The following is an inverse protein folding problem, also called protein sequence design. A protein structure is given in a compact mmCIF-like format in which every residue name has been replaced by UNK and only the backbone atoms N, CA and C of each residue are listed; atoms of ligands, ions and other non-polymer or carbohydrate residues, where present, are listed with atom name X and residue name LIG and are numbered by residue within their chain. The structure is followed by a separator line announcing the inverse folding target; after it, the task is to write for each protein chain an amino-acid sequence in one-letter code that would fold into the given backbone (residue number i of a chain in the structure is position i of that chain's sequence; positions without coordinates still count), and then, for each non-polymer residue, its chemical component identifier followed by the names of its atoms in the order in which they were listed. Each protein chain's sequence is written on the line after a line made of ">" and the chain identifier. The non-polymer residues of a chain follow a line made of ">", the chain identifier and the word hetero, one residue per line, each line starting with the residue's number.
data_IF_433281157681
#
_entry.id   IF_433281157681
#
_cell.length_a   1.000
_cell.length_b   1.000
_cell.length_c   1.000
_cell.angle_alpha   90.00
_cell.angle_beta   90.00
_cell.angle_gamma   90.00
#
_symmetry.space_group_name_H-M   'P 1'
#
loop_
_entity.id
_entity.type
_entity.pdbx_description
1 polymer ?
#
# COMPACT_ATOMS: atom_id res chain seq x y z
N UNK A 1 -47.16 3.06 4.11
CA UNK A 1 -45.69 2.18 3.27
C UNK A 1 -46.19 0.73 3.00
N UNK A 2 -46.33 0.53 2.32
CA UNK A 2 -46.87 -0.94 1.74
C UNK A 2 -45.45 -1.77 2.26
N UNK A 3 -45.46 -2.82 2.77
CA UNK A 3 -44.72 -3.96 3.02
C UNK A 3 -44.54 -4.98 1.89
N UNK A 4 -43.77 -5.07 0.96
CA UNK A 4 -43.23 -5.51 0.27
C UNK A 4 -43.42 -7.41 0.57
N UNK A 5 -44.09 -7.81 0.14
CA UNK A 5 -44.29 -9.01 0.68
C UNK A 5 -42.83 -10.04 -0.32
N UNK A 6 -41.95 -10.06 -0.02
CA UNK A 6 -40.71 -10.84 -0.27
C UNK A 6 -41.05 -12.04 -1.03
N UNK A 7 -41.63 -12.92 -0.84
CA UNK A 7 -41.96 -14.24 -1.58
C UNK A 7 -42.49 -14.24 -2.65
N UNK A 8 -42.69 -12.58 -3.71
CA UNK A 8 -43.78 -11.96 -4.81
C UNK A 8 -42.11 -11.52 -5.32
N UNK A 9 -40.82 -11.27 -4.73
CA UNK A 9 -39.78 -10.91 -5.40
C UNK A 9 -38.66 -12.13 -5.60
N UNK A 10 -38.06 -12.27 -6.81
CA UNK A 10 -37.30 -13.20 -6.72
C UNK A 10 -35.85 -13.15 -5.92
N UNK A 11 -35.39 -14.05 -5.69
CA UNK A 11 -34.56 -14.43 -4.29
C UNK A 11 -33.64 -14.31 -5.05
N UNK A 12 -32.44 -13.15 -5.21
CA UNK A 12 -31.18 -13.49 -5.33
C UNK A 12 -30.47 -13.27 -3.84
N UNK A 13 -29.54 -14.73 -4.11
CA UNK A 13 -28.35 -14.75 -3.34
C UNK A 13 -26.86 -13.81 -3.49
N UNK A 14 -26.79 -13.16 -2.51
CA UNK A 14 -25.62 -11.80 -2.81
C UNK A 14 -24.43 -12.40 -2.66
N UNK A 15 -24.69 -13.35 -1.65
CA UNK A 15 -23.03 -14.86 -1.50
C UNK A 15 -22.72 -15.39 -2.45
N UNK A 16 -23.29 -15.40 -3.29
CA UNK A 16 -22.68 -16.01 -4.52
C UNK A 16 -22.23 -15.46 -6.19
N UNK A 17 -23.00 -14.36 -6.00
CA UNK A 17 -22.41 -13.31 -6.72
C UNK A 17 -20.87 -13.04 -7.09
N UNK A 18 -20.36 -13.28 -7.98
CA UNK A 18 -18.98 -12.22 -8.14
C UNK A 18 -18.89 -11.19 -7.71
N UNK A 19 -17.49 -10.36 -7.35
CA UNK A 19 -17.25 -9.27 -6.40
C UNK A 19 -17.25 -8.73 -7.76
N UNK A 20 -17.97 -7.34 -7.79
CA UNK A 20 -18.38 -6.19 -8.62
C UNK A 20 -16.17 -6.02 -8.60
N UNK A 21 -15.84 -5.42 -9.97
CA UNK A 21 -14.87 -5.25 -10.58
C UNK A 21 -14.90 -4.15 -11.37
N UNK A 22 -14.61 -2.82 -11.03
CA UNK A 22 -14.36 -1.78 -11.97
C UNK A 22 -13.41 -2.29 -13.34
N UNK A 23 -13.91 -2.06 -14.42
CA UNK A 23 -13.00 -1.74 -15.28
C UNK A 23 -11.77 -0.90 -15.75
N UNK A 24 -10.74 -1.80 -16.01
CA UNK A 24 -9.10 -1.43 -15.59
C UNK A 24 -8.77 0.50 -16.14
N UNK A 25 -9.09 0.35 -17.68
CA UNK A 25 -9.60 1.58 -18.10
C UNK A 25 -9.70 2.54 -17.54
N UNK A 26 -11.03 2.36 -16.87
CA UNK A 26 -12.05 2.86 -15.63
C UNK A 26 -10.71 3.70 -14.42
N UNK A 27 -10.77 2.43 -13.64
CA UNK A 27 -9.74 2.39 -12.87
C UNK A 27 -8.41 3.41 -13.12
N UNK A 28 -7.44 3.21 -14.31
CA UNK A 28 -6.39 3.75 -14.44
C UNK A 28 -6.83 5.50 -14.76
N UNK A 29 -7.99 5.56 -15.46
CA UNK A 29 -8.38 7.04 -15.77
C UNK A 29 -8.13 7.89 -14.41
N UNK A 30 -8.93 7.28 -13.58
CA UNK A 30 -8.81 7.72 -12.38
C UNK A 30 -7.33 7.82 -11.52
N UNK A 31 -6.76 6.91 -11.56
CA UNK A 31 -5.28 6.96 -11.15
C UNK A 31 -4.29 8.12 -11.80
N UNK A 32 -4.65 7.91 -12.91
CA UNK A 32 -4.09 9.12 -13.24
C UNK A 32 -4.61 10.24 -13.33
N UNK A 33 -5.52 10.84 -13.05
CA UNK A 33 -6.20 12.07 -12.83
C UNK A 33 -6.75 12.68 -14.17
N UNK A 34 -7.42 11.58 -14.97
CA UNK A 34 -7.88 11.97 -16.30
C UNK A 34 -8.96 11.50 -16.48
N UNK A 35 -9.67 11.49 -15.25
CA UNK A 35 -11.43 11.31 -14.83
C UNK A 35 -11.39 12.95 -14.36
N UNK A 36 -12.52 13.30 -15.14
CA UNK A 36 -12.78 14.45 -14.76
C UNK A 36 -13.54 14.79 -13.17
N UNK A 37 -13.00 15.77 -12.61
CA UNK A 37 -13.12 16.31 -10.96
C UNK A 37 -14.30 17.02 -10.36
N UNK A 38 -14.94 16.70 -9.89
CA UNK A 38 -16.53 17.21 -9.28
C UNK A 38 -17.44 16.68 -9.81
N UNK A 39 -17.20 15.53 -10.78
CA UNK A 39 -18.49 15.07 -11.73
C UNK A 39 -19.15 13.69 -10.83
N UNK A 40 -18.63 13.29 -9.26
CA UNK A 40 -19.26 12.29 -8.92
C UNK A 40 -18.94 10.71 -9.45
N UNK A 41 -17.30 11.10 -10.47
CA UNK A 41 -17.59 9.72 -10.82
C UNK A 41 -16.36 9.06 -10.43
N UNK A 42 -15.29 9.40 -9.26
CA UNK A 42 -14.94 8.63 -8.12
C UNK A 42 -15.56 7.78 -7.00
N UNK A 43 -15.29 6.64 -6.65
CA UNK A 43 -16.12 6.14 -5.23
C UNK A 43 -15.96 7.10 -4.23
N UNK A 44 -15.41 7.73 -4.08
CA UNK A 44 -15.27 8.66 -2.58
C UNK A 44 -14.65 9.99 -3.14
N UNK A 45 -14.66 11.22 -2.24
CA UNK A 45 -14.57 12.36 -2.40
C UNK A 45 -12.91 12.63 -1.88
N UNK A 46 -12.89 11.47 -0.48
CA UNK A 46 -11.25 11.59 -0.28
C UNK A 46 -10.22 10.95 -1.30
N UNK A 47 -10.36 10.66 -2.01
CA UNK A 47 -9.58 9.29 -3.29
C UNK A 47 -9.65 10.67 -4.41
N UNK A 48 -10.38 11.57 -5.09
CA UNK A 48 -10.94 12.37 -5.60
C UNK A 48 -9.79 13.33 -5.15
N UNK A 49 -9.54 13.87 -3.90
CA UNK A 49 -9.13 14.85 -3.35
C UNK A 49 -7.73 14.30 -3.39
N UNK A 50 -7.07 13.14 -3.15
CA UNK A 50 -5.99 12.39 -3.61
C UNK A 50 -5.10 12.91 -4.95
N UNK A 51 -5.68 12.31 -5.55
CA UNK A 51 -5.71 12.24 -7.58
C UNK A 51 -5.45 13.66 -7.73
N UNK A 52 -6.38 14.50 -7.04
CA UNK A 52 -5.87 16.12 -7.69
C UNK A 52 -5.01 16.53 -7.18
N UNK A 53 -4.59 16.22 -6.04
CA UNK A 53 -3.23 16.60 -5.51
C UNK A 53 -1.99 16.46 -6.19
N UNK A 54 -2.51 15.19 -6.40
CA UNK A 54 -0.93 14.12 -6.86
C UNK A 54 -0.91 14.56 -8.64
N UNK A 55 -1.73 15.00 -9.32
CA UNK A 55 -1.51 14.97 -10.57
C UNK A 55 -0.87 16.53 -10.50
N UNK A 56 -1.47 17.32 -10.09
CA UNK A 56 -0.39 18.51 -10.23
C UNK A 56 1.15 18.62 -9.93
N UNK A 57 1.76 17.48 -8.56
CA UNK A 57 2.40 17.47 -8.03
C UNK A 57 3.37 16.64 -9.24
N UNK A 58 2.96 15.96 -9.67
CA UNK A 58 3.55 14.90 -10.59
C UNK A 58 4.06 15.78 -12.16
N UNK A 59 3.15 16.54 -12.18
CA UNK A 59 3.81 17.42 -13.48
C UNK A 59 4.74 18.36 -13.35
N UNK A 60 4.67 18.86 -11.94
CA UNK A 60 6.23 20.04 -11.25
C UNK A 60 7.03 19.09 -11.04
N UNK A 61 6.75 18.12 -10.21
CA UNK A 61 7.94 17.14 -10.05
C UNK A 61 8.68 16.89 -11.39
N UNK A 62 8.15 16.62 -12.72
CA UNK A 62 8.88 16.37 -14.07
C UNK A 62 10.25 17.29 -14.41
N UNK A 63 9.24 18.67 -14.36
CA UNK A 63 10.24 19.77 -14.83
C UNK A 63 11.04 20.36 -13.71
N UNK A 64 11.27 19.56 -12.18
CA UNK A 64 12.44 20.54 -11.26
C UNK A 64 13.11 19.86 -11.81
N UNK A 65 14.38 20.54 -11.25
CA UNK A 65 16.12 20.30 -11.65
C UNK A 65 16.35 20.06 -10.88
N UNK A 66 16.06 21.26 -9.53
CA UNK A 66 16.67 21.22 -7.90
C UNK A 66 16.03 20.00 -7.44
N UNK A 67 17.36 19.07 -6.45
CA UNK A 67 16.92 17.97 -5.55
C UNK A 67 16.11 18.64 -4.26
N UNK A 68 16.61 19.95 -3.63
CA UNK A 68 15.48 19.94 -2.64
C UNK A 68 13.81 20.04 -2.96
N UNK A 69 13.74 20.59 -4.07
CA UNK A 69 12.41 20.91 -4.81
C UNK A 69 11.63 19.79 -4.96
N UNK A 70 12.43 18.29 -5.24
CA UNK A 70 11.95 17.51 -5.51
C UNK A 70 11.55 16.77 -4.58
N UNK A 71 12.36 17.08 -3.52
CA UNK A 71 12.36 16.22 -2.32
C UNK A 71 11.07 16.47 -1.60
N UNK A 72 10.89 18.20 -1.65
CA UNK A 72 9.72 18.58 -0.70
C UNK A 72 8.60 17.77 -2.27
N UNK A 73 8.44 18.43 -2.85
CA UNK A 73 7.26 17.65 -4.38
C UNK A 73 7.01 16.00 -3.69
N UNK A 74 7.88 15.06 -3.15
CA UNK A 74 8.14 13.59 -2.82
C UNK A 74 7.28 13.40 -1.78
N UNK A 75 7.75 14.42 -0.62
CA UNK A 75 7.16 14.75 0.73
C UNK A 75 6.18 14.89 0.83
N UNK A 76 5.01 16.01 0.22
CA UNK A 76 4.11 16.73 0.10
C UNK A 76 3.32 15.31 -0.24
N UNK A 77 3.27 14.97 -1.58
CA UNK A 77 2.58 13.67 -2.17
C UNK A 77 2.37 12.34 -1.43
N UNK A 78 3.45 12.18 -0.42
CA UNK A 78 3.55 11.36 0.53
C UNK A 78 2.28 11.42 1.55
N UNK A 79 2.44 13.19 2.39
CA UNK A 79 1.34 13.68 2.73
C UNK A 79 -0.10 13.56 2.42
N UNK A 80 -0.41 13.66 1.25
CA UNK A 80 -1.06 13.03 0.94
C UNK A 80 -1.73 11.82 0.79
N UNK A 81 -0.97 10.74 0.06
CA UNK A 81 -1.29 9.46 0.52
C UNK A 81 -1.56 9.07 2.11
N UNK A 82 -0.66 9.71 2.88
CA UNK A 82 -0.73 9.59 4.34
C UNK A 82 -2.44 10.19 4.77
N UNK A 83 -2.87 11.39 4.40
CA UNK A 83 -3.88 11.63 5.05
C UNK A 83 -5.54 10.87 4.32
N UNK A 84 -5.37 10.76 2.87
CA UNK A 84 -6.01 9.69 2.49
C UNK A 84 -6.34 8.26 3.08
N UNK A 85 -5.22 7.80 4.01
CA UNK A 85 -5.14 6.05 4.30
C UNK A 85 -5.54 6.61 5.74
N UNK A 86 -5.67 7.72 6.36
CA UNK A 86 -5.80 8.34 7.93
C UNK A 86 -7.16 8.47 7.59
N UNK A 87 -7.63 9.22 6.81
CA UNK A 87 -9.25 9.91 6.70
C UNK A 87 -10.02 8.35 6.26
N UNK A 88 -9.77 7.57 5.42
CA UNK A 88 -10.23 7.08 4.76
C UNK A 88 -10.56 5.52 5.83
N UNK A 89 -9.42 5.53 6.29
CA UNK A 89 -9.68 4.18 7.88
C UNK A 89 -10.43 5.07 8.75
N UNK A 90 -10.91 6.16 9.03
CA UNK A 90 -11.83 6.64 9.89
C UNK A 90 -13.24 6.08 9.51
N UNK A 91 -13.46 6.16 7.62
CA UNK A 91 -14.72 5.46 7.17
C UNK A 91 -15.15 4.66 7.19
N UNK A 92 -14.09 3.68 7.43
CA UNK A 92 -14.18 1.97 7.69
C UNK A 92 -15.36 1.64 8.21
N UNK A 93 -16.52 0.64 7.29
CA UNK A 93 -17.43 0.01 7.96
C UNK A 93 -17.29 -0.99 9.34
N UNK A 94 -17.93 -0.68 10.38
CA UNK A 94 -17.45 -1.38 11.10
C UNK A 94 -17.35 -2.77 11.58
N UNK A 95 -17.98 -3.54 10.38
CA UNK A 95 -17.63 -5.20 10.03
C UNK A 95 -16.36 -4.98 9.19
N UNK A 96 -15.39 -3.97 8.76
CA UNK A 96 -14.46 -3.66 8.19
C UNK A 96 -13.38 -3.74 9.62
N UNK A 97 -13.13 -2.94 10.47
CA UNK A 97 -12.57 -2.31 11.44
C UNK A 97 -12.01 -3.32 11.82
N UNK A 98 -10.49 -3.12 12.31
CA UNK A 98 -9.81 -3.95 13.37
C UNK A 98 -10.17 -3.08 14.95
N UNK A 99 -10.71 -4.18 15.53
CA UNK A 99 -11.40 -4.10 16.88
C UNK A 99 -10.17 -4.06 18.14
N UNK A 100 -10.66 -3.41 19.01
CA UNK A 100 -9.69 -3.08 20.29
C UNK A 100 -9.34 -4.66 20.57
N UNK A 101 -10.38 -5.33 20.54
CA UNK A 101 -10.06 -6.84 21.21
C UNK A 101 -9.25 -7.59 20.17
N UNK A 102 -9.29 -7.56 18.89
CA UNK A 102 -8.66 -8.16 18.00
C UNK A 102 -6.92 -7.50 18.75
N UNK A 103 -6.90 -6.01 18.39
CA UNK A 103 -5.34 -5.93 18.89
C UNK A 103 -5.00 -5.91 20.27
N UNK A 104 -5.68 -6.33 21.07
CA UNK A 104 -5.11 -6.59 22.39
C UNK A 104 -4.50 -8.25 22.13
N UNK A 105 -6.07 -9.12 21.99
CA UNK A 105 -5.16 -10.48 21.03
C UNK A 105 -4.24 -10.06 20.64
N UNK A 106 -3.93 -9.77 19.21
CA UNK A 106 -2.45 -9.71 18.45
C UNK A 106 -1.32 -9.24 19.34
N UNK A 107 -1.50 -8.53 20.25
CA UNK A 107 -0.50 -7.80 21.56
C UNK A 107 0.13 -8.97 22.13
N UNK A 108 -0.72 -9.54 22.73
CA UNK A 108 -0.74 -10.76 24.08
C UNK A 108 0.07 -11.68 22.90
N UNK A 109 -0.52 -11.99 21.71
CA UNK A 109 0.21 -13.08 20.55
C UNK A 109 2.02 -13.18 20.14
N UNK A 110 2.12 -11.40 20.38
CA UNK A 110 3.22 -11.18 20.16
C UNK A 110 4.13 -10.77 21.13
N UNK A 111 3.87 -10.58 22.06
CA UNK A 111 4.82 -10.70 23.48
C UNK A 111 5.47 -12.25 24.22
N UNK A 112 4.31 -12.99 23.42
CA UNK A 112 4.96 -14.24 23.89
C UNK A 112 5.94 -14.78 22.69
N UNK A 113 5.89 -13.89 21.61
CA UNK A 113 6.97 -14.04 20.06
C UNK A 113 8.30 -13.87 20.32
N UNK A 114 8.23 -12.45 21.24
CA UNK A 114 9.25 -11.32 21.34
C UNK A 114 10.18 -12.59 22.29
N UNK A 115 11.78 -12.20 21.88
CA UNK A 115 12.93 -12.98 23.17
C UNK A 115 12.82 -12.16 23.91
N UNK A 116 12.94 -12.52 25.78
CA UNK A 116 13.53 -11.21 26.56
C UNK A 116 14.06 -10.38 26.19
N UNK A 117 13.54 -9.36 26.28
CA UNK A 117 14.45 -8.48 25.51
C UNK A 117 14.81 -7.96 24.60
N UNK A 118 14.14 -8.22 23.50
CA UNK A 118 13.84 -7.97 22.09
C UNK A 118 13.07 -6.84 22.12
N UNK A 119 13.10 -5.77 21.46
CA UNK A 119 12.30 -4.41 21.21
C UNK A 119 11.41 -4.52 19.84
N UNK A 120 11.14 -6.07 19.23
CA UNK A 120 10.51 -6.31 18.27
C UNK A 120 11.02 -8.09 17.47
N UNK A 121 10.07 -8.12 16.55
CA UNK A 121 9.92 -9.34 16.02
C UNK A 121 11.09 -9.62 15.10
N UNK A 122 11.34 -10.88 15.08
CA UNK A 122 12.30 -11.14 13.58
C UNK A 122 11.35 -11.75 12.70
N UNK A 123 11.93 -11.03 11.55
CA UNK A 123 11.14 -11.50 9.72
C UNK A 123 11.06 -12.35 9.92
N UNK A 124 11.45 -13.36 10.02
CA UNK A 124 11.53 -15.03 10.08
C UNK A 124 10.32 -15.35 10.50
N UNK A 125 10.09 -15.12 11.53
CA UNK A 125 9.28 -15.31 12.77
C UNK A 125 8.14 -15.17 12.63
N UNK A 126 7.94 -13.95 11.79
CA UNK A 126 6.13 -13.48 11.50
C UNK A 126 4.96 -14.46 11.31
N UNK A 127 5.28 -15.53 9.93
CA UNK A 127 4.82 -16.68 9.77
C UNK A 127 4.03 -17.16 11.04
N UNK A 128 4.96 -17.76 12.04
CA UNK A 128 4.91 -18.39 12.76
C UNK A 128 4.10 -17.83 13.94
N UNK A 129 4.38 -16.76 14.16
CA UNK A 129 3.67 -15.94 15.09
C UNK A 129 1.89 -15.11 14.54
N UNK A 130 1.56 -15.44 13.16
CA UNK A 130 0.52 -15.26 12.83
C UNK A 130 -0.60 -16.99 12.71
N UNK A 131 0.62 -17.96 12.58
CA UNK A 131 -0.20 -19.01 12.29
C UNK A 131 -0.33 -19.08 13.96
N UNK A 132 -0.23 -18.61 14.97
CA UNK A 132 -0.25 -19.13 16.52
C UNK A 132 -1.37 -18.14 17.16
N UNK A 133 -0.95 -16.85 16.51
CA UNK A 133 -2.60 -15.57 16.37
C UNK A 133 -3.44 -16.57 15.95
N UNK A 134 -3.23 -17.33 14.78
CA UNK A 134 -4.77 -18.20 14.31
C UNK A 134 -5.19 -19.29 14.80
N UNK A 135 -4.31 -20.03 15.28
CA UNK A 135 -4.80 -21.49 16.33
C UNK A 135 -5.27 -20.71 17.16
N UNK A 136 -5.37 -19.65 18.02
CA UNK A 136 -6.00 -19.48 19.68
C UNK A 136 -6.38 -18.16 19.12
N UNK A 137 -7.05 -17.36 18.15
CA UNK A 137 -7.81 -16.44 17.90
C UNK A 137 -9.03 -16.59 16.75
N UNK A 138 -8.65 -17.62 15.88
CA UNK A 138 -9.32 -17.55 14.99
C UNK A 138 -9.06 -16.44 13.89
N UNK A 139 -7.99 -15.58 13.95
CA UNK A 139 -7.94 -14.99 12.93
C UNK A 139 -9.32 -14.00 12.15
N UNK A 140 -9.67 -13.51 13.39
CA UNK A 140 -11.00 -12.83 12.96
C UNK A 140 -10.77 -11.34 12.01
N UNK A 141 -9.74 -10.81 11.66
CA UNK A 141 -9.45 -9.83 11.01
C UNK A 141 -9.67 -9.76 9.34
N UNK A 142 -10.65 -9.25 8.90
CA UNK A 142 -11.16 -9.03 7.32
C UNK A 142 -9.76 -8.75 6.27
N UNK A 143 -9.25 -10.13 5.99
CA UNK A 143 -7.67 -9.44 4.88
C UNK A 143 -8.54 -10.32 3.77
N UNK A 144 -8.29 -9.67 2.70
CA UNK A 144 -8.12 -10.75 1.70
C UNK A 144 -6.80 -10.93 1.30
N UNK A 145 -6.91 -12.20 0.50
CA UNK A 145 -6.08 -13.48 0.43
C UNK A 145 -4.99 -13.40 0.09
N UNK A 146 -4.50 -12.05 -0.87
CA UNK A 146 -3.68 -11.47 -1.74
C UNK A 146 -2.78 -10.74 0.12
N UNK A 147 -3.41 -10.05 0.32
CA UNK A 147 -3.18 -9.43 1.12
C UNK A 147 -1.93 -10.16 2.35
N UNK A 148 -2.74 -11.73 2.92
CA UNK A 148 -2.14 -12.79 3.61
C UNK A 148 -0.71 -13.06 3.42
N UNK A 149 -1.35 -13.50 1.87
CA UNK A 149 0.34 -13.64 0.88
C UNK A 149 1.12 -12.86 1.04
N UNK A 150 0.92 -11.98 0.36
CA UNK A 150 2.32 -10.73 0.37
C UNK A 150 2.72 -10.51 1.95
N UNK A 151 2.05 -11.24 3.02
CA UNK A 151 2.40 -10.59 4.46
C UNK A 151 3.38 -12.36 5.23
N UNK A 152 2.71 -13.10 4.49
CA UNK A 152 3.56 -14.34 5.03
C UNK A 152 3.77 -15.74 3.95
N UNK A 153 3.45 -15.84 3.20
CA UNK A 153 3.74 -16.38 2.00
C UNK A 153 5.02 -16.55 1.40
N UNK A 154 6.07 -18.01 1.38
CA UNK A 154 7.15 -17.96 0.95
C UNK A 154 7.88 -17.32 -0.36
N UNK A 155 6.79 -17.52 -1.22
CA UNK A 155 6.86 -17.09 -2.46
C UNK A 155 6.74 -15.37 -2.15
N UNK A 156 5.94 -14.42 -1.44
CA UNK A 156 6.02 -13.22 -1.48
C UNK A 156 6.25 -12.81 -0.07
N UNK A 157 5.46 -12.88 1.05
CA UNK A 157 6.41 -12.51 2.31
C UNK A 157 7.29 -11.78 2.69
N UNK A 158 6.96 -10.63 2.15
CA UNK A 158 7.76 -9.50 1.65
C UNK A 158 8.35 -9.03 3.22
N UNK A 159 7.85 -8.94 4.40
CA UNK A 159 7.96 -8.17 5.30
C UNK A 159 9.09 -9.14 6.02
N UNK A 160 8.97 -10.56 5.70
CA UNK A 160 9.45 -11.77 6.27
C UNK A 160 11.21 -11.54 5.61
N UNK A 161 11.23 -10.79 4.76
CA UNK A 161 12.92 -10.13 3.94
C UNK A 161 12.82 -9.19 4.69
N UNK A 162 12.67 -8.53 5.59
CA UNK A 162 13.42 -7.42 6.17
C UNK A 162 14.67 -7.67 6.93
N UNK A 163 15.72 -7.32 7.10
CA UNK A 163 17.01 -7.28 7.37
C UNK A 163 17.14 -6.55 9.11
N UNK A 164 15.96 -6.14 9.69
CA UNK A 164 15.87 -5.94 11.15
C UNK A 164 14.17 -6.65 11.68
N UNK A 165 14.82 -5.89 13.33
CA UNK A 165 13.29 -6.52 13.63
C UNK A 165 12.20 -5.52 13.31
N UNK A 166 11.03 -6.40 13.49
CA UNK A 166 9.75 -5.61 13.42
C UNK A 166 9.03 -5.51 14.78
N UNK A 167 8.79 -3.91 14.65
CA UNK A 167 7.93 -3.77 15.88
C UNK A 167 6.11 -3.76 15.45
N UNK A 168 6.03 -4.28 17.17
CA UNK A 168 4.48 -4.42 17.30
C UNK A 168 3.87 -3.15 16.59
N UNK A 169 3.92 -1.86 16.56
CA UNK A 169 3.42 -1.02 15.99
C UNK A 169 3.32 -0.46 14.57
N UNK A 170 4.51 -1.15 13.94
CA UNK A 170 4.71 -1.63 12.45
C UNK A 170 3.74 -2.55 11.69
N UNK A 171 3.68 -3.84 12.60
CA UNK A 171 2.95 -5.27 11.95
C UNK A 171 1.51 -4.72 12.40
N UNK A 172 0.53 -3.71 13.22
CA UNK A 172 -0.34 -3.23 13.40
C UNK A 172 -0.76 -2.11 12.19
N UNK A 173 0.34 -1.36 12.01
CA UNK A 173 -0.06 -0.59 11.17
C UNK A 173 -0.36 -0.89 9.98
N UNK A 174 0.73 -2.21 9.45
CA UNK A 174 0.36 -2.76 7.93
C UNK A 174 -0.55 -3.52 7.84
N UNK A 175 -1.57 -3.87 9.05
CA UNK A 175 -2.50 -4.96 9.27
C UNK A 175 -3.20 -4.41 8.95
N UNK A 176 -3.61 -2.61 9.81
CA UNK A 176 -4.71 -1.67 9.16
C UNK A 176 -4.84 -1.03 8.17
N UNK A 177 -3.86 -0.95 7.53
CA UNK A 177 -3.55 -0.22 5.81
C UNK A 177 -3.70 -1.54 4.96
N UNK A 178 -3.77 -3.17 5.56
CA UNK A 178 -4.13 -4.12 4.36
C UNK A 178 -5.51 -4.43 4.23
N UNK A 179 -6.29 -3.98 6.00
CA UNK A 179 -7.63 -4.04 6.10
C UNK A 179 -8.10 -3.19 4.95
N UNK A 180 -7.92 -1.63 4.93
CA UNK A 180 -8.27 -0.44 4.51
C UNK A 180 -7.96 -0.89 2.67
N UNK A 181 -7.04 -1.44 2.37
CA UNK A 181 -6.41 -1.81 1.12
C UNK A 181 -8.26 -3.15 0.82
N UNK A 182 -8.36 -3.84 1.49
CA UNK A 182 -9.46 -5.35 1.18
C UNK A 182 -10.59 -4.52 1.17
N UNK A 183 -11.05 -3.51 2.19
CA UNK A 183 -12.36 -2.51 1.90
C UNK A 183 -12.03 -2.07 0.50
N UNK A 184 -11.77 -1.27 -0.43
CA UNK A 184 -11.30 -0.94 -1.67
C UNK A 184 -11.68 -2.01 -2.46
N UNK A 185 -10.96 -3.01 -2.28
CA UNK A 185 -11.39 -4.26 -3.38
C UNK A 185 -12.13 -4.88 -3.22
N UNK A 186 -12.92 -4.68 -1.92
CA UNK A 186 -14.51 -5.01 -2.12
C UNK A 186 -15.90 -4.22 -2.58
N UNK A 187 -15.29 -2.94 -3.12
CA UNK A 187 -15.76 -1.79 -3.68
C UNK A 187 -15.36 -2.13 -5.10
N UNK A 188 -14.65 -2.84 -5.40
CA UNK A 188 -14.50 -3.09 -7.13
C UNK A 188 -12.86 -1.98 -7.56
N UNK A 189 -12.24 -1.75 -6.49
CA UNK A 189 -11.26 -0.41 -6.82
C UNK A 189 -9.65 -1.37 -6.68
N UNK A 190 -9.58 -2.89 -7.53
CA UNK A 190 -8.36 -3.70 -7.63
C UNK A 190 -6.59 -3.16 -7.60
N UNK A 191 -7.01 -1.71 -8.69
CA UNK A 191 -5.70 -1.27 -8.42
C UNK A 191 -5.44 0.10 -7.45
N UNK A 192 -6.30 0.31 -6.97
CA UNK A 192 -6.02 1.50 -5.93
C UNK A 192 -5.68 0.40 -4.59
N UNK A 193 -6.77 -1.01 -4.10
CA UNK A 193 -5.87 -2.01 -3.44
C UNK A 193 -4.41 -2.19 -3.38
N UNK A 194 -4.05 -2.22 -5.16
CA UNK A 194 -2.13 -2.58 -4.88
C UNK A 194 -1.53 -1.37 -4.52
N UNK A 195 -2.25 0.19 -4.62
CA UNK A 195 -1.68 0.95 -4.17
C UNK A 195 -1.29 0.91 -2.95
N UNK A 196 -2.67 1.27 -2.51
CA UNK A 196 -2.80 0.80 -0.71
C UNK A 196 -1.73 -0.29 -0.22
N UNK A 197 -1.48 -1.26 -0.94
CA UNK A 197 -0.26 -2.11 -0.19
C UNK A 197 1.00 -1.84 -0.65
N UNK A 198 1.00 -0.75 -1.63
CA UNK A 198 2.55 -0.51 -1.68
C UNK A 198 3.06 0.72 -0.44
N UNK A 199 1.86 1.36 -0.23
CA UNK A 199 1.84 2.00 0.72
C UNK A 199 2.68 2.01 2.29
N UNK A 200 1.66 0.63 2.19
CA UNK A 200 1.86 -0.02 3.61
C UNK A 200 3.27 -0.82 3.74
N UNK A 201 3.92 -1.29 2.95
CA UNK A 201 5.26 -1.84 2.79
C UNK A 201 6.36 -0.75 2.48
N UNK A 202 5.98 0.71 2.25
CA UNK A 202 6.62 1.96 2.17
C UNK A 202 7.08 2.58 3.59
N UNK A 203 6.05 2.10 3.92
CA UNK A 203 5.14 2.92 5.40
C UNK A 203 6.34 2.46 6.65
N UNK A 204 7.33 1.27 6.37
CA UNK A 204 7.59 0.16 7.02
C UNK A 204 9.00 0.82 6.97
N UNK A 205 9.38 1.35 6.00
CA UNK A 205 11.03 2.01 5.93
C UNK A 205 11.29 3.64 5.58
N UNK A 206 10.23 4.57 5.22
CA UNK A 206 10.02 5.67 5.25
C UNK A 206 8.16 6.28 6.22
N UNK A 207 8.61 6.82 6.96
CA UNK A 207 7.13 7.06 7.42
C UNK A 207 6.69 8.27 7.25
N UNK A 208 7.97 9.47 6.85
CA UNK A 208 7.45 10.67 6.60
C UNK A 208 7.92 11.10 5.28
N UNK A 209 8.99 10.96 4.34
CA UNK A 209 10.05 11.54 3.51
C UNK A 209 9.25 11.56 2.47
N UNK A 210 8.52 10.46 1.59
CA UNK A 210 7.86 10.14 0.54
C UNK A 210 9.15 9.64 -0.67
N UNK A 211 10.07 9.75 -0.09
CA UNK A 211 11.12 9.71 -0.82
C UNK A 211 12.63 8.39 -0.11
N UNK A 212 13.36 7.97 -1.06
CA UNK A 212 14.45 7.35 -0.20
C UNK A 212 15.96 7.67 -1.88
N UNK A 213 16.75 8.42 -0.72
CA UNK A 213 18.07 7.59 -1.89
C UNK A 213 18.34 6.49 -2.28
N UNK A 214 18.93 6.63 -3.45
CA UNK A 214 19.24 5.14 -4.30
C UNK A 214 19.64 4.26 -3.42
N UNK A 215 20.51 4.44 -2.38
CA UNK A 215 20.82 3.18 -1.99
C UNK A 215 19.98 2.98 -0.76
N UNK A 216 19.03 3.22 -0.24
CA UNK A 216 17.91 3.26 0.87
C UNK A 216 16.57 2.40 -0.21
N UNK A 217 16.31 3.04 -1.27
CA UNK A 217 15.65 1.89 -2.07
C UNK A 217 16.08 0.79 -2.63
N UNK A 218 17.23 0.66 -2.61
CA UNK A 218 18.16 -0.53 -3.41
C UNK A 218 18.23 -1.53 -2.18
N UNK A 219 18.19 -1.32 -1.15
CA UNK A 219 17.85 -1.90 0.17
C UNK A 219 16.61 -2.64 0.49
N UNK A 220 15.72 -1.24 0.45
CA UNK A 220 14.19 -1.58 0.24
C UNK A 220 13.61 -2.56 -0.55
N UNK A 221 13.69 -2.40 -2.06
CA UNK A 221 13.69 -3.68 -2.14
C UNK A 221 14.20 -4.94 -2.63
N UNK A 222 15.08 -5.18 -1.63
CA UNK A 222 15.07 -6.70 -1.90
C UNK A 222 14.26 -7.45 -0.67
N UNK A 223 13.60 -6.43 -0.16
CA UNK A 223 11.88 -7.40 0.58
C UNK A 223 11.04 -7.84 -0.59
N UNK A 224 11.33 -7.33 -1.91
CA UNK A 224 10.87 -8.01 -2.65
C UNK A 224 11.51 -8.96 -3.56
N UNK A 225 12.78 -9.53 -3.00
CA UNK A 225 13.05 -10.29 -3.69
C UNK A 225 14.42 -9.60 -4.78
N UNK A 226 14.31 -8.82 -5.32
CA UNK A 226 15.04 -7.98 -5.90
C UNK A 226 16.87 -7.45 -5.47
N UNK A 227 17.59 -7.83 -6.39
CA UNK A 227 19.16 -7.38 -6.13
C UNK A 227 19.77 -6.57 -6.42
N UNK A 228 19.12 -5.71 -6.20
CA UNK A 228 19.91 -3.84 -7.13
C UNK A 228 20.99 -3.40 -6.99
N UNK A 229 21.44 -3.18 -7.62
CA UNK A 229 22.94 -1.95 -7.14
C UNK A 229 22.71 -0.65 -6.71
N UNK A 230 23.51 -0.53 -5.86
CA UNK A 230 22.94 0.76 -5.15
C UNK A 230 23.49 1.77 -6.03
N UNK A 231 23.32 1.79 -7.18
CA UNK A 231 23.61 3.11 -8.08
C UNK A 231 22.20 2.98 -9.31
N UNK A 232 22.33 4.20 -9.74
CA UNK A 232 21.17 4.82 -10.50
C UNK A 232 21.36 4.03 -12.00
N UNK A 233 22.35 3.39 -12.25
CA UNK A 233 22.43 2.81 -13.52
C UNK A 233 22.26 1.36 -13.11
N UNK A 234 22.14 0.48 -11.58
CA UNK A 234 21.68 -0.26 -11.10
C UNK A 234 20.11 -0.70 -10.88
N UNK A 235 19.22 1.00 -10.42
CA UNK A 235 17.98 0.80 -10.41
C UNK A 235 17.59 0.92 -11.69
N UNK A 236 18.58 2.19 -13.43
CA UNK A 236 17.83 1.81 -14.21
C UNK A 236 18.07 0.87 -15.60
N UNK A 237 19.02 -0.82 -14.79
CA UNK A 237 18.70 -1.84 -15.13
C UNK A 237 17.80 -2.96 -15.09
N UNK A 238 17.26 -2.74 -13.93
CA UNK A 238 16.26 -3.44 -13.26
C UNK A 238 14.84 -2.48 -13.73
N UNK A 239 14.84 -1.70 -13.54
CA UNK A 239 13.38 -1.10 -13.45
C UNK A 239 13.37 0.14 -15.04
N UNK A 240 14.11 0.27 -15.98
CA UNK A 240 14.44 0.57 -16.76
C UNK A 240 13.23 1.56 -17.71
N UNK A 241 12.26 0.20 -17.77
CA UNK A 241 11.13 0.29 -18.59
C UNK A 241 10.17 1.07 -18.11
N UNK A 242 9.88 0.78 -16.79
CA UNK A 242 9.05 1.76 -15.58
C UNK A 242 10.06 3.38 -15.72
N UNK A 243 11.09 3.22 -15.55
CA UNK A 243 11.83 4.86 -15.58
C UNK A 243 11.44 5.50 -17.38
N UNK A 244 11.28 4.80 -18.40
CA UNK A 244 11.08 5.44 -19.74
C UNK A 244 9.60 5.59 -19.58
N UNK A 245 8.42 4.76 -19.07
CA UNK A 245 7.04 5.26 -18.82
C UNK A 245 6.96 6.20 -18.35
N UNK A 246 7.52 6.25 -17.07
CA UNK A 246 7.70 7.36 -15.83
C UNK A 246 8.72 8.80 -15.84
N UNK A 247 8.24 9.32 -17.63
CA UNK A 247 9.22 10.22 -17.60
C UNK A 247 9.45 11.08 -16.40
N UNK A 248 10.70 11.58 -16.36
CA UNK A 248 11.37 12.56 -15.51
C UNK A 248 11.24 12.26 -13.91
N UNK A 249 11.22 11.03 -13.53
CA UNK A 249 11.46 10.36 -12.37
C UNK A 249 12.97 10.63 -12.21
N UNK A 250 14.20 10.15 -13.04
CA UNK A 250 15.48 11.05 -12.70
C UNK A 250 16.22 11.78 -14.08
N UNK A 251 16.67 13.35 -13.21
CA UNK A 251 17.01 14.60 -13.62
C UNK A 251 18.76 13.83 -13.96
N UNK A 252 19.11 14.45 -15.39
CA UNK A 252 20.58 14.19 -16.13
C UNK A 252 21.07 15.41 -15.68
N UNK A 253 20.23 16.48 -14.94
CA UNK A 253 21.00 17.54 -14.60
C UNK A 253 21.19 17.27 -13.11
N UNK A 254 20.88 16.58 -12.16
CA UNK A 254 21.42 16.31 -10.72
C UNK A 254 22.38 15.11 -10.69
N UNK A 255 22.96 15.50 -10.07
CA UNK A 255 24.29 13.78 -9.92
C UNK A 255 23.51 12.63 -9.44
N UNK A 256 23.94 11.72 -10.12
CA UNK A 256 23.39 10.35 -9.78
C UNK A 256 23.40 10.09 -8.34
N UNK A 257 24.35 10.22 -7.79
CA UNK A 257 24.68 10.27 -6.29
C UNK A 257 23.72 10.63 -5.42
N UNK A 258 22.82 12.24 -5.83
CA UNK A 258 21.82 12.89 -4.93
C UNK A 258 20.70 12.64 -5.44
N UNK A 259 20.33 11.89 -6.29
CA UNK A 259 18.95 11.18 -7.04
C UNK A 259 18.33 10.23 -6.19
N UNK A 260 16.81 10.51 -6.17
CA UNK A 260 15.67 10.00 -4.88
C UNK A 260 14.80 9.25 -6.16
N UNK A 261 14.39 8.25 -5.46
CA UNK A 261 13.41 7.50 -5.86
C UNK A 261 12.10 7.95 -4.80
N UNK A 262 10.81 8.41 -5.51
CA UNK A 262 9.83 9.34 -4.71
C UNK A 262 8.80 7.94 -4.65
N UNK A 263 7.91 7.73 -3.61
CA UNK A 263 6.60 6.89 -3.20
C UNK A 263 5.91 6.39 -4.79
N UNK A 264 5.59 7.68 -5.37
CA UNK A 264 4.36 7.42 -6.84
C UNK A 264 5.31 6.43 -7.50
N UNK A 265 6.69 6.50 -7.82
CA UNK A 265 7.50 5.67 -9.04
C UNK A 265 7.48 3.88 -8.35
N UNK A 266 7.36 4.33 -6.70
CA UNK A 266 7.42 2.77 -6.51
C UNK A 266 5.90 1.92 -6.57
N UNK A 267 4.96 3.09 -6.39
CA UNK A 267 3.71 3.04 -6.26
C UNK A 267 3.12 2.09 -7.89
N UNK A 268 3.90 2.81 -8.58
CA UNK A 268 3.74 1.99 -10.16
C UNK A 268 4.35 1.17 -9.96
N UNK A 269 5.74 0.85 -10.03
CA UNK A 269 6.78 -0.36 -9.83
C UNK A 269 5.84 -1.89 -9.73
N UNK A 270 5.17 -1.58 -8.05
CA UNK A 270 4.27 -2.50 -7.57
C UNK A 270 3.08 -2.75 -8.24
N UNK A 271 2.53 -2.02 -8.97
CA UNK A 271 1.68 -2.29 -10.28
C UNK A 271 2.15 -3.13 -11.75
N UNK A 272 3.00 -2.82 -11.94
CA UNK A 272 3.93 -3.07 -12.94
C UNK A 272 4.48 -4.56 -13.03
N UNK A 273 4.85 -4.88 -11.71
CA UNK A 273 5.62 -6.33 -11.60
C UNK A 273 4.59 -6.89 -10.57
N UNK A 274 3.42 -6.53 -10.30
CA UNK A 274 2.56 -7.01 -9.80
C UNK A 274 2.62 -7.91 -8.26
N UNK A 275 3.44 -7.12 -7.61
CA UNK A 275 3.78 -7.61 -6.44
C UNK A 275 2.88 -7.30 -5.47
#
# INVERSE_FOLDING_TARGET
>A
MSVATKGLIEFVNPYKLPKFVKQVHLQMREIEGRQPFGQGLYHCNNYENLIKRLSDSRQQYRQQKEIQTRKQLASEEYLAWTNYIKERSLELPEQHRVTGKQLNELRRSFEVFISKGENGLRPSELLNFLNDYTRVNQFTIALDNWCVLQMVHYSMGYPMNMNRLLRFEEIVTLVQTKVLATYERSLGQDLLFREICSYGYWNLFDQNKGYMSIKEFSNFVKIFKYNVEPTLGGILKEFGLAANLFQGEFSKEIDAKEEIVRFDFFRYLFLERNL
#
